data_IF_077105585002
#
_entry.id   IF_077105585002
#
_cell.length_a   1.000
_cell.length_b   1.000
_cell.length_c   1.000
_cell.angle_alpha   90.00
_cell.angle_beta   90.00
_cell.angle_gamma   90.00
#
_symmetry.space_group_name_H-M   'P 1'
#
loop_
_entity.id
_entity.type
_entity.pdbx_description
1 polymer ?
#
# COMPACT_ATOMS: atom_id res chain seq x y z
N UNK A 1 30.63 1.12 -14.96
CA UNK A 1 29.14 1.03 -14.60
C UNK A 1 28.82 0.25 -13.54
N UNK A 2 28.22 0.88 -12.83
CA UNK A 2 27.68 -0.14 -11.69
C UNK A 2 26.22 -0.20 -11.95
N UNK A 3 26.42 -2.18 -11.68
CA UNK A 3 24.92 -2.46 -11.94
C UNK A 3 24.61 -2.44 -10.29
N UNK A 4 23.30 -1.72 -10.19
CA UNK A 4 22.37 -1.64 -9.14
C UNK A 4 22.00 -2.99 -8.78
N UNK A 5 22.93 -3.69 -7.79
CA UNK A 5 21.88 -4.85 -6.97
C UNK A 5 20.66 -4.90 -7.21
N UNK A 6 19.96 -5.41 -7.50
CA UNK A 6 18.39 -5.56 -7.58
C UNK A 6 18.51 -6.16 -6.19
N UNK A 7 18.31 -5.92 -5.18
CA UNK A 7 18.03 -6.26 -3.47
C UNK A 7 16.56 -6.65 -3.96
N UNK A 8 16.35 -8.47 -4.02
CA UNK A 8 15.26 -9.14 -3.79
C UNK A 8 15.06 -8.53 -2.05
N UNK A 9 14.15 -7.59 -1.83
CA UNK A 9 13.24 -7.22 -0.37
C UNK A 9 13.07 -8.59 -0.40
N UNK A 10 12.45 -8.97 0.99
CA UNK A 10 11.74 -9.34 1.49
C UNK A 10 9.99 -8.79 1.07
N UNK A 11 9.21 -9.75 0.35
CA UNK A 11 7.90 -9.13 0.08
C UNK A 11 7.25 -8.82 1.51
N UNK A 12 7.34 -7.38 1.36
CA UNK A 12 6.82 -7.06 2.61
C UNK A 12 5.85 -5.83 2.52
N UNK A 13 4.48 -6.27 3.00
CA UNK A 13 3.27 -5.63 2.97
C UNK A 13 3.07 -4.36 3.56
N UNK A 14 2.70 -3.71 2.47
CA UNK A 14 2.96 -1.57 2.44
C UNK A 14 1.79 -1.17 1.85
N UNK A 15 1.46 0.23 2.78
CA UNK A 15 0.37 1.23 2.19
C UNK A 15 1.42 1.84 0.84
N UNK A 16 0.80 1.93 0.25
CA UNK A 16 1.60 2.68 -0.98
C UNK A 16 0.64 4.35 -1.76
N UNK A 17 0.76 5.06 -1.83
CA UNK A 17 0.26 6.59 -2.03
C UNK A 17 0.81 6.55 -3.65
N UNK A 18 -0.18 7.33 -4.28
CA UNK A 18 -0.19 7.98 -5.88
C UNK A 18 -0.25 9.35 -5.36
N UNK A 19 0.44 9.97 -6.96
CA UNK A 19 0.16 11.48 -7.01
C UNK A 19 -0.97 12.01 -7.40
N UNK A 20 -2.21 11.19 -7.91
CA UNK A 20 -3.84 11.47 -7.75
C UNK A 20 -4.03 11.33 -6.38
N UNK A 21 -3.76 11.31 -5.49
CA UNK A 21 -4.52 10.59 -3.73
C UNK A 21 -5.31 9.23 -4.04
N UNK A 22 -4.52 8.54 -4.86
CA UNK A 22 -5.10 7.23 -5.13
C UNK A 22 -4.06 6.49 -3.71
N UNK A 23 -4.75 5.40 -3.43
CA UNK A 23 -4.44 4.17 -2.42
C UNK A 23 -4.57 2.92 -2.56
N UNK A 24 -3.34 2.26 -1.88
CA UNK A 24 -2.91 0.86 -2.52
C UNK A 24 -2.60 0.11 -1.02
N UNK A 25 -3.00 -1.05 -1.04
CA UNK A 25 -2.15 -2.03 -0.07
C UNK A 25 -1.97 -2.89 -0.28
N UNK A 26 -1.09 -3.85 -0.20
CA UNK A 26 -0.39 -4.77 -1.03
C UNK A 26 0.82 -5.35 -0.56
N UNK A 27 1.57 -6.41 -1.32
CA UNK A 27 2.26 -6.77 -0.66
C UNK A 27 3.69 -6.74 -1.81
N UNK A 28 4.63 -5.95 -1.15
CA UNK A 28 5.74 -4.95 -2.33
C UNK A 28 6.77 -5.85 -2.58
N UNK A 29 7.05 -6.24 -4.26
CA UNK A 29 7.85 -7.03 -4.58
C UNK A 29 9.32 -6.73 -5.32
N UNK A 30 8.60 -5.28 -5.65
CA UNK A 30 9.91 -4.43 -6.61
C UNK A 30 9.61 -2.80 -6.44
N UNK A 31 10.03 -2.16 -5.88
CA UNK A 31 9.93 -0.56 -6.18
C UNK A 31 11.54 0.12 -7.36
N UNK A 32 10.46 0.73 -8.22
CA UNK A 32 11.51 1.34 -9.05
C UNK A 32 11.48 2.73 -9.04
N UNK A 33 12.59 3.31 -8.79
CA UNK A 33 12.93 4.86 -8.76
C UNK A 33 13.01 5.48 -10.30
N UNK A 34 12.02 6.59 -10.64
CA UNK A 34 12.45 6.62 -12.27
C UNK A 34 13.59 7.40 -11.38
N UNK A 35 14.42 7.54 -12.87
CA UNK A 35 16.05 8.85 -12.32
C UNK A 35 15.36 9.96 -12.87
N UNK A 36 14.07 10.31 -13.53
CA UNK A 36 13.77 12.03 -14.33
C UNK A 36 12.41 12.17 -13.40
N UNK A 37 12.36 11.80 -12.42
CA UNK A 37 11.01 11.93 -11.55
C UNK A 37 10.60 11.65 -10.10
N UNK A 38 10.31 12.51 -9.34
CA UNK A 38 10.29 12.70 -7.64
C UNK A 38 8.90 11.14 -7.65
N UNK A 39 8.92 10.44 -8.42
CA UNK A 39 7.86 9.76 -8.90
C UNK A 39 8.39 8.19 -8.83
N UNK A 40 7.68 7.25 -7.98
CA UNK A 40 8.62 5.12 -8.45
C UNK A 40 7.17 4.71 -8.98
N UNK A 41 7.60 3.95 -9.50
CA UNK A 41 6.75 2.58 -10.10
C UNK A 41 6.87 1.74 -9.19
N UNK A 42 6.08 1.10 -8.44
CA UNK A 42 5.73 -0.22 -7.39
C UNK A 42 5.39 -1.31 -7.94
N UNK A 43 6.04 -2.38 -8.28
CA UNK A 43 5.08 -4.20 -8.68
C UNK A 43 4.47 -4.62 -7.16
N UNK A 44 3.72 -4.85 -7.16
CA UNK A 44 2.95 -5.00 -5.88
C UNK A 44 1.93 -6.58 -6.35
N UNK A 45 1.84 -7.63 -5.11
CA UNK A 45 0.93 -8.67 -5.05
C UNK A 45 -0.26 -8.68 -4.46
N UNK A 46 -1.32 -9.32 -4.39
CA UNK A 46 -2.38 -8.92 -3.40
C UNK A 46 -2.90 -7.44 -3.39
N UNK A 47 -3.26 -6.77 -4.25
CA UNK A 47 -2.83 -5.27 -4.59
C UNK A 47 -4.57 -4.90 -4.05
N UNK A 48 -4.86 -4.20 -3.58
CA UNK A 48 -5.98 -3.30 -3.15
C UNK A 48 -6.35 -1.97 -2.91
N UNK A 49 -7.17 -1.77 -3.81
CA UNK A 49 -7.44 -0.19 -3.78
C UNK A 49 -8.37 0.04 -2.65
N UNK A 50 -7.66 1.18 -1.91
CA UNK A 50 -8.41 1.89 -0.68
C UNK A 50 -9.39 2.65 -0.88
N UNK A 51 -10.60 3.04 -1.27
CA UNK A 51 -11.53 3.96 -1.50
C UNK A 51 -11.81 5.02 -0.75
N UNK A 52 -11.95 4.33 0.49
CA UNK A 52 -12.18 5.23 1.94
C UNK A 52 -11.70 3.97 2.92
N UNK A 53 -11.07 4.98 4.51
CA UNK A 53 -10.90 4.52 5.53
C UNK A 53 -10.63 4.69 6.46
N UNK A 54 -11.67 4.60 7.47
CA UNK A 54 -11.48 4.80 8.44
C UNK A 54 -10.46 4.20 10.06
N UNK A 55 -9.47 4.95 10.64
CA UNK A 55 -8.16 5.02 11.05
C UNK A 55 -8.01 5.49 12.39
N UNK A 56 -7.55 5.23 13.39
CA UNK A 56 -7.87 6.08 14.93
C UNK A 56 -7.34 7.61 14.58
N UNK A 57 -6.14 7.96 13.44
CA UNK A 57 -6.35 9.57 13.37
C UNK A 57 -6.25 10.31 12.27
N UNK A 58 -7.19 9.15 10.83
CA UNK A 58 -7.34 9.96 9.34
C UNK A 58 -5.74 9.92 8.64
N UNK A 59 -4.74 9.86 9.53
CA UNK A 59 -3.47 9.46 8.18
C UNK A 59 -3.07 8.66 7.81
N UNK A 60 -2.40 8.43 6.91
CA UNK A 60 -1.76 7.37 6.06
C UNK A 60 -0.72 6.83 7.13
N UNK A 61 0.09 7.35 7.16
CA UNK A 61 1.50 6.96 8.81
C UNK A 61 0.60 6.19 9.59
N UNK A 62 -0.65 6.61 9.91
CA UNK A 62 -1.53 5.49 11.16
C UNK A 62 -2.21 4.53 10.37
N UNK A 63 -2.59 4.46 9.29
CA UNK A 63 -3.18 3.51 8.59
C UNK A 63 -2.43 2.53 8.40
N UNK A 64 -0.83 2.96 7.92
CA UNK A 64 0.20 1.66 8.00
C UNK A 64 0.55 0.80 9.24
N UNK A 65 0.15 2.17 10.48
CA UNK A 65 0.67 1.27 11.58
C UNK A 65 -0.32 0.84 12.47
N UNK A 66 -2.02 1.05 12.53
CA UNK A 66 -2.72 0.37 13.48
C UNK A 66 -4.20 -0.21 12.05
N UNK A 67 -3.56 0.07 11.17
CA UNK A 67 -4.93 -0.43 9.53
C UNK A 67 -6.15 0.02 10.08
N UNK A 68 -6.84 -0.80 9.27
CA UNK A 68 -8.72 0.27 9.83
C UNK A 68 -9.33 -0.30 11.70
N UNK A 69 -9.41 0.80 12.05
CA UNK A 69 -9.67 0.59 13.50
C UNK A 69 -10.93 2.04 13.70
N UNK A 70 -11.26 1.64 15.01
CA UNK A 70 -12.26 2.39 15.53
C UNK A 70 -13.76 1.97 15.04
N UNK A 71 -14.89 2.82 15.49
CA UNK A 71 -16.28 2.32 15.69
C UNK A 71 -16.69 2.36 13.98
N UNK A 72 -16.44 3.04 13.28
CA UNK A 72 -16.93 3.09 11.75
C UNK A 72 -15.48 2.10 10.40
N UNK A 73 -14.75 1.61 11.18
CA UNK A 73 -13.92 0.62 10.17
C UNK A 73 -14.48 -0.17 9.09
N UNK A 74 -15.98 -0.91 9.65
CA UNK A 74 -16.76 -1.50 9.02
C UNK A 74 -17.01 -0.63 7.77
N UNK A 75 -17.36 0.48 7.54
CA UNK A 75 -17.49 1.58 6.73
C UNK A 75 -16.05 1.26 5.39
N UNK A 76 -15.44 1.38 5.89
CA UNK A 76 -14.34 1.35 4.95
C UNK A 76 -14.38 0.52 3.89
N UNK A 77 -13.99 0.97 2.50
CA UNK A 77 -14.03 0.56 1.12
C UNK A 77 -12.93 0.08 0.47
N UNK A 78 -12.50 -1.38 0.86
CA UNK A 78 -11.67 -1.72 0.54
C UNK A 78 -11.78 -2.74 -0.83
N UNK A 79 -11.30 -2.29 -2.14
CA UNK A 79 -11.59 -3.53 -3.20
C UNK A 79 -11.36 -4.69 -3.23
N UNK A 80 -11.08 -5.61 -4.05
CA UNK A 80 -10.85 -6.58 -3.89
C UNK A 80 -9.43 -7.04 -4.14
N UNK A 81 -8.41 -8.04 -3.67
CA UNK A 81 -7.11 -8.39 -4.24
C UNK A 81 -6.89 -8.56 -5.49
N UNK A 82 -5.89 -7.75 -6.24
CA UNK A 82 -5.90 -7.89 -7.26
C UNK A 82 -4.57 -9.11 -7.36
N UNK A 83 -3.82 -10.19 -8.22
CA UNK A 83 -2.94 -11.06 -8.41
C UNK A 83 -1.88 -10.33 -8.64
N UNK A 84 -1.96 -9.70 -9.32
CA UNK A 84 -0.66 -8.42 -9.77
C UNK A 84 -1.11 -7.25 -9.84
N UNK A 85 -0.27 -6.35 -9.13
CA UNK A 85 -0.11 -5.02 -10.22
C UNK A 85 0.77 -4.08 -10.15
N UNK A 86 1.21 -3.51 -11.06
CA UNK A 86 2.29 -2.70 -11.53
C UNK A 86 1.40 -1.05 -11.32
N UNK A 87 1.97 -0.26 -10.12
CA UNK A 87 1.40 1.04 -9.61
C UNK A 87 2.60 1.91 -10.49
N UNK A 88 2.03 2.46 -10.65
CA UNK A 88 3.01 3.90 -11.76
C UNK A 88 2.73 5.12 -10.75
N UNK A 89 3.51 6.49 -10.45
CA UNK A 89 3.38 7.54 -10.27
C UNK A 89 3.23 7.65 -8.53
N UNK A 90 3.93 6.58 -7.83
CA UNK A 90 4.03 5.92 -6.41
C UNK A 90 5.29 7.47 -6.08
N UNK A 91 4.30 8.16 -4.96
CA UNK A 91 5.56 9.40 -3.91
C UNK A 91 6.02 8.20 -3.04
N UNK A 92 4.84 8.56 -1.88
CA UNK A 92 5.41 6.88 -0.95
C UNK A 92 4.50 5.74 -0.88
N UNK A 93 5.61 4.89 -0.12
CA UNK A 93 5.24 3.65 0.93
C UNK A 93 5.52 3.77 2.00
N UNK A 94 4.82 2.89 2.88
CA UNK A 94 4.57 2.76 4.20
C UNK A 94 4.81 1.57 4.49
N UNK A 95 5.41 0.74 5.10
CA UNK A 95 5.25 -0.67 5.63
C UNK A 95 4.27 -0.63 6.45
N UNK A 96 3.62 -2.02 6.91
CA UNK A 96 2.50 -2.45 7.64
C UNK A 96 2.70 -2.46 8.81
N UNK A 97 2.70 -2.31 9.88
CA UNK A 97 2.40 -3.28 10.90
C UNK A 97 1.84 -4.49 10.75
N UNK A 98 1.81 -5.81 11.55
CA UNK A 98 1.53 -6.86 11.40
C UNK A 98 0.06 -7.14 11.73
N UNK A 99 -0.57 -5.93 12.81
CA UNK A 99 -1.93 -5.65 13.20
C UNK A 99 -2.56 -4.93 11.96
N UNK A 100 -1.94 -3.79 11.22
CA UNK A 100 -2.49 -3.22 10.18
C UNK A 100 -2.85 -4.11 9.06
N UNK A 101 -2.46 -5.10 8.69
CA UNK A 101 -2.08 -6.19 7.91
C UNK A 101 -3.47 -6.85 8.05
N UNK A 102 -3.47 -7.23 9.33
CA UNK A 102 -4.79 -8.52 9.12
C UNK A 102 -6.00 -7.60 9.42
N UNK A 103 -5.90 -6.26 10.02
CA UNK A 103 -7.11 -5.70 9.33
C UNK A 103 -7.94 -5.23 7.81
N UNK A 104 -6.78 -4.96 7.40
CA UNK A 104 -7.10 -5.20 5.35
C UNK A 104 -7.25 -6.62 5.25
N UNK A 105 -6.82 -7.96 5.60
CA UNK A 105 -7.17 -9.14 5.14
C UNK A 105 -8.75 -9.28 5.17
N UNK A 106 -8.98 -8.94 6.83
CA UNK A 106 -10.56 -9.21 7.41
C UNK A 106 -11.06 -8.23 7.00
N UNK A 107 -11.31 -7.16 5.94
CA UNK A 107 -11.89 -5.77 5.60
C UNK A 107 -12.88 -7.17 4.27
N UNK A 108 -14.42 -6.52 5.00
CA UNK A 108 -15.13 -6.61 3.42
C UNK A 108 -14.53 -6.24 2.27
N UNK A 109 -14.74 -7.01 1.38
CA UNK A 109 -14.68 -6.71 -0.21
C UNK A 109 -15.95 -5.53 -0.41
N UNK A 110 -15.56 -4.09 -1.70
CA UNK A 110 -17.00 -3.51 -1.93
C UNK A 110 -16.97 -3.42 -3.13
#
# INVERSE_FOLDING_TARGET
MAAKKQQKAEAKYCVITNKSYGIYVGLVDEVTADPNSETKTVKAREVRHVAAWYGRTGGITSLAAHGLCGPNAEKSRIGAPSVGATLSGIINIFECSAEARATFEAAKQV
#
